data_IF_377668112309
#
_entry.id   IF_377668112309
#
_cell.length_a   1.000
_cell.length_b   1.000
_cell.length_c   1.000
_cell.angle_alpha   90.00
_cell.angle_beta   90.00
_cell.angle_gamma   90.00
#
_symmetry.space_group_name_H-M   'P 1'
#
loop_
_entity.id
_entity.type
_entity.pdbx_description
1 polymer ?
#
# COMPACT_ATOMS: atom_id res chain seq x y z
N UNK A 1 15.91 -6.35 -16.15
CA UNK A 1 16.05 -4.85 -16.12
C UNK A 1 15.92 -4.69 -17.61
N UNK A 2 14.74 -4.92 -17.99
CA UNK A 2 13.79 -3.91 -19.42
C UNK A 2 12.60 -4.16 -19.42
N UNK A 3 12.10 -3.71 -18.47
CA UNK A 3 10.89 -3.81 -18.34
C UNK A 3 10.48 -2.19 -17.10
N UNK A 4 11.12 -2.18 -16.59
CA UNK A 4 11.09 -1.03 -15.45
C UNK A 4 11.37 0.38 -16.43
N UNK A 5 12.23 0.57 -17.66
CA UNK A 5 12.36 1.61 -18.58
C UNK A 5 11.18 1.67 -19.49
N UNK A 6 10.21 0.64 -19.64
CA UNK A 6 9.41 0.93 -20.35
C UNK A 6 8.12 1.34 -19.61
N UNK A 7 7.60 1.09 -18.44
CA UNK A 7 7.26 2.05 -17.25
C UNK A 7 7.11 3.35 -17.27
N UNK A 8 8.06 4.50 -17.49
CA UNK A 8 8.73 5.19 -17.65
C UNK A 8 8.34 6.10 -18.97
N UNK A 9 8.03 5.28 -20.01
CA UNK A 9 7.79 5.88 -21.20
C UNK A 9 6.42 5.37 -21.74
N UNK A 10 5.79 4.92 -21.52
CA UNK A 10 4.30 4.78 -21.42
C UNK A 10 3.63 5.90 -20.61
N UNK A 11 3.47 7.04 -21.14
CA UNK A 11 2.66 8.31 -19.88
C UNK A 11 1.76 8.05 -20.02
N UNK A 12 0.30 8.06 -19.11
CA UNK A 12 -0.93 8.39 -19.00
C UNK A 12 -1.24 7.07 -18.58
N UNK A 13 -1.83 6.77 -20.05
CA UNK A 13 -2.85 5.88 -20.39
C UNK A 13 -2.21 4.60 -20.28
N UNK A 14 -1.26 4.29 -20.69
CA UNK A 14 -0.71 2.76 -20.91
C UNK A 14 -0.56 2.47 -19.15
N UNK A 15 -0.15 3.27 -18.22
CA UNK A 15 -0.08 2.95 -16.71
C UNK A 15 -1.44 2.76 -16.42
N UNK A 16 -2.08 3.69 -16.91
CA UNK A 16 -3.77 3.78 -16.09
C UNK A 16 -3.88 2.14 -17.27
N UNK A 17 -3.56 1.40 -17.97
CA UNK A 17 -4.09 0.40 -18.28
C UNK A 17 -3.72 -0.93 -17.54
N UNK A 18 -2.77 -0.87 -17.11
CA UNK A 18 -1.73 -1.10 -16.39
C UNK A 18 -2.24 -1.69 -15.20
N UNK A 19 -2.55 -0.36 -14.20
CA UNK A 19 -3.73 -0.36 -12.61
C UNK A 19 -4.63 -1.41 -12.69
N UNK A 20 -4.96 -0.87 -14.13
CA UNK A 20 -6.84 -1.52 -14.39
C UNK A 20 -6.65 -2.86 -14.33
N UNK A 21 -5.74 -3.40 -14.81
CA UNK A 21 -5.37 -5.07 -15.43
C UNK A 21 -4.88 -5.60 -13.58
N UNK A 22 -4.02 -4.97 -13.07
CA UNK A 22 -3.46 -5.43 -11.86
C UNK A 22 -4.53 -5.05 -10.70
N UNK A 23 -5.97 -4.19 -10.80
CA UNK A 23 -7.21 -4.26 -10.67
C UNK A 23 -7.64 -5.12 -10.28
N UNK A 24 -8.15 -5.77 -11.68
CA UNK A 24 -8.70 -6.98 -11.95
C UNK A 24 -8.10 -8.19 -11.68
N UNK A 25 -6.85 -8.50 -11.61
CA UNK A 25 -5.99 -9.71 -11.22
C UNK A 25 -6.12 -9.40 -9.84
N UNK A 26 -6.42 -8.78 -8.83
CA UNK A 26 -6.33 -8.96 -7.24
C UNK A 26 -7.53 -8.97 -6.81
N UNK A 27 -8.76 -8.20 -7.46
CA UNK A 27 -10.23 -9.03 -7.50
C UNK A 27 -10.27 -9.97 -7.71
N UNK A 28 -9.80 -10.59 -8.43
CA UNK A 28 -9.97 -12.21 -8.93
C UNK A 28 -9.18 -12.95 -7.84
N UNK A 29 -7.76 -12.62 -7.34
CA UNK A 29 -7.27 -13.35 -5.97
C UNK A 29 -8.05 -13.38 -5.36
N UNK A 30 -8.85 -12.13 -4.68
CA UNK A 30 -9.80 -12.09 -3.52
C UNK A 30 -11.05 -13.09 -3.31
N UNK A 31 -11.50 -13.52 -5.08
CA UNK A 31 -12.52 -14.33 -5.20
C UNK A 31 -12.12 -16.06 -4.77
N UNK A 32 -11.02 -15.84 -5.40
CA UNK A 32 -10.25 -17.22 -5.12
C UNK A 32 -9.75 -17.34 -3.79
N UNK A 33 -9.09 -16.91 -3.16
CA UNK A 33 -8.53 -16.93 -1.84
C UNK A 33 -8.14 -15.97 -1.28
N UNK A 34 -9.37 -15.14 -0.82
CA UNK A 34 -8.90 -13.40 0.09
C UNK A 34 -8.15 -13.52 1.57
N UNK A 35 -7.64 -14.95 2.10
CA UNK A 35 -6.71 -14.73 3.07
C UNK A 35 -5.14 -14.98 2.60
N UNK A 36 -5.10 -15.70 1.39
CA UNK A 36 -3.55 -16.00 0.11
C UNK A 36 -2.70 -14.76 0.95
N UNK A 37 -1.51 -15.45 0.79
CA UNK A 37 -0.49 -14.33 0.98
C UNK A 37 -0.41 -13.06 2.49
N UNK A 38 -1.22 -13.64 3.34
CA UNK A 38 -1.41 -12.57 4.50
C UNK A 38 -2.62 -11.27 3.98
N UNK A 39 -3.57 -11.72 2.83
CA UNK A 39 -4.38 -10.74 2.53
C UNK A 39 -3.70 -9.92 1.45
N UNK A 40 -2.58 -9.95 0.89
CA UNK A 40 -2.00 -8.93 -0.02
C UNK A 40 -2.58 -8.76 -1.07
N UNK A 41 -3.75 -8.72 -1.34
CA UNK A 41 -4.37 -8.65 -2.43
C UNK A 41 -5.55 -7.65 -1.89
N UNK A 42 -6.11 -7.67 -0.58
CA UNK A 42 -7.00 -6.75 -0.44
C UNK A 42 -5.64 -5.43 -0.37
N UNK A 43 -4.52 -5.39 0.02
CA UNK A 43 -3.55 -4.56 0.56
C UNK A 43 -2.98 -3.54 -0.40
N UNK A 44 -2.90 -4.62 -1.57
CA UNK A 44 -2.18 -4.35 -2.92
C UNK A 44 -3.22 -3.24 -3.57
N UNK A 45 -4.47 -4.17 -3.46
CA UNK A 45 -5.75 -3.10 -4.12
C UNK A 45 -6.13 -1.75 -3.05
N UNK A 46 -6.22 -1.95 -2.34
CA UNK A 46 -6.26 -0.73 -1.63
C UNK A 46 -5.24 0.20 -1.65
N UNK A 47 -4.28 0.08 -1.96
CA UNK A 47 -3.34 1.11 -2.54
C UNK A 47 -3.41 1.27 -3.92
N UNK A 48 -3.83 0.66 -4.94
CA UNK A 48 -4.47 1.13 -6.48
C UNK A 48 -5.27 1.93 -6.42
N UNK A 49 -6.50 1.84 -5.37
CA UNK A 49 -7.46 2.95 -5.07
C UNK A 49 -7.27 4.82 -4.57
N UNK A 50 -6.33 4.57 -3.77
CA UNK A 50 -5.41 6.20 -3.13
C UNK A 50 -4.70 6.70 -4.42
N UNK A 51 -3.81 5.60 -4.81
CA UNK A 51 -2.89 6.03 -5.84
C UNK A 51 -3.39 6.54 -7.42
N UNK A 52 -4.43 6.22 -7.83
CA UNK A 52 -4.70 6.24 -9.04
C UNK A 52 -5.52 6.91 -8.73
N UNK A 53 -6.00 8.14 -10.31
CA UNK A 53 -6.71 9.07 -10.18
C UNK A 53 -8.56 8.80 -10.21
N UNK A 54 -9.41 9.36 -9.84
CA UNK A 54 -10.60 9.32 -9.53
C UNK A 54 -11.20 9.28 -10.82
N UNK A 55 -12.50 9.21 -10.88
CA UNK A 55 -13.49 9.60 -12.13
C UNK A 55 -13.46 10.98 -12.79
N UNK A 56 -12.93 11.42 -13.55
CA UNK A 56 -14.04 10.11 -15.01
C UNK A 56 -12.17 9.93 -15.64
N UNK A 57 -11.02 9.89 -14.87
CA UNK A 57 -9.50 9.36 -15.48
C UNK A 57 -9.30 8.15 -15.12
N UNK A 58 -9.79 7.91 -13.47
CA UNK A 58 -9.43 6.58 -13.63
C UNK A 58 -10.14 5.78 -12.44
N UNK A 59 -10.21 4.92 -11.69
CA UNK A 59 -11.10 4.66 -10.24
C UNK A 59 -10.67 4.83 -9.51
N UNK A 60 -9.80 5.82 -9.09
CA UNK A 60 -9.56 5.99 -7.17
C UNK A 60 -10.21 6.49 -6.24
N UNK A 61 -10.58 5.82 -5.73
CA UNK A 61 -11.28 6.04 -4.47
C UNK A 61 -11.02 5.68 -2.91
N UNK A 62 -10.66 6.89 -2.29
CA UNK A 62 -9.97 6.61 -0.96
C UNK A 62 -11.11 6.25 0.03
N UNK A 63 -12.38 6.01 0.06
CA UNK A 63 -13.17 5.21 0.66
C UNK A 63 -12.78 3.72 0.70
N UNK A 64 -12.96 3.54 -1.19
CA UNK A 64 -12.71 2.10 -1.11
C UNK A 64 -11.54 1.99 -0.87
N UNK A 65 -10.57 2.55 -0.82
CA UNK A 65 -8.70 2.22 -0.48
C UNK A 65 -8.98 1.71 0.90
N UNK A 66 -9.61 2.82 1.77
CA UNK A 66 -9.49 2.47 3.39
C UNK A 66 -10.37 1.01 3.57
N UNK A 67 -11.21 1.17 3.20
CA UNK A 67 -12.38 -0.38 3.57
C UNK A 67 -11.46 -1.69 3.23
N UNK A 68 -10.67 -1.75 1.61
CA UNK A 68 -10.12 -3.08 1.35
C UNK A 68 -8.67 -2.56 2.42
N UNK A 69 -7.92 -2.21 2.58
CA UNK A 69 -6.64 -1.71 3.45
C UNK A 69 -7.05 -2.60 4.84
N UNK A 70 -8.53 -1.87 5.51
CA UNK A 70 -8.61 -2.71 6.80
C UNK A 70 -9.21 -4.08 6.79
N UNK A 71 -9.81 -4.52 5.47
CA UNK A 71 -9.83 -5.84 5.44
C UNK A 71 -8.21 -6.38 5.31
N UNK A 72 -7.21 -5.73 4.76
CA UNK A 72 -5.96 -6.25 4.64
C UNK A 72 -5.48 -6.17 6.57
N UNK A 73 -5.89 -5.40 6.95
CA UNK A 73 -5.29 -5.35 8.14
C UNK A 73 -5.91 -6.23 9.39
N UNK A 74 -7.14 -6.56 8.96
CA UNK A 74 -8.32 -7.62 9.51
C UNK A 74 -7.42 -9.02 9.54
N UNK A 75 -6.69 -9.53 8.29
CA UNK A 75 -6.06 -11.02 7.80
C UNK A 75 -4.98 -10.82 8.65
N UNK A 76 -4.28 -9.49 8.36
CA UNK A 76 -2.90 -9.97 9.13
C UNK A 76 -2.19 -8.17 9.98
N UNK A 77 -3.12 -8.33 11.03
CA UNK A 77 -2.96 -7.09 11.73
C UNK A 77 -1.36 -6.33 12.72
N UNK A 78 -0.69 -7.72 12.31
CA UNK A 78 1.01 -7.59 12.69
C UNK A 78 1.52 -7.16 11.76
N UNK A 79 0.92 -7.56 10.75
CA UNK A 79 1.57 -7.96 9.37
C UNK A 79 2.56 -5.98 8.97
N UNK A 80 3.52 -6.55 8.46
CA UNK A 80 4.53 -5.32 7.84
C UNK A 80 4.03 -4.87 6.88
N UNK A 81 3.49 -5.45 5.70
CA UNK A 81 3.18 -4.81 4.87
C UNK A 81 1.85 -4.00 4.74
N UNK A 82 0.81 -4.94 5.94
CA UNK A 82 -0.42 -4.44 6.19
C UNK A 82 -0.36 -2.66 6.96
N UNK A 83 0.00 -3.27 7.59
CA UNK A 83 0.39 -1.87 8.96
C UNK A 83 0.90 -1.01 7.55
N UNK A 84 2.31 -0.83 7.05
CA UNK A 84 2.32 -0.10 6.55
C UNK A 84 1.50 0.72 4.98
N UNK A 85 0.95 0.03 4.29
CA UNK A 85 0.35 0.27 3.25
C UNK A 85 -0.86 1.25 3.78
N UNK A 86 -1.53 0.80 5.10
CA UNK A 86 -2.44 1.38 5.98
C UNK A 86 -1.75 2.43 6.31
N UNK A 87 -0.60 2.64 6.90
CA UNK A 87 -0.03 3.84 6.92
C UNK A 87 0.28 5.01 6.41
N UNK A 88 0.69 4.52 4.84
CA UNK A 88 1.27 5.64 3.69
C UNK A 88 0.10 5.95 3.35
N UNK A 89 -1.00 5.03 2.97
CA UNK A 89 -2.46 5.93 3.14
C UNK A 89 -3.16 6.79 4.18
N UNK A 90 -2.36 6.64 5.29
CA UNK A 90 -3.10 8.05 6.11
C UNK A 90 -2.09 8.95 5.93
N UNK A 91 -0.70 8.82 5.61
CA UNK A 91 -0.11 10.01 5.15
C UNK A 91 -0.54 10.71 4.27
N UNK A 92 -1.11 9.85 2.53
CA UNK A 92 -1.88 10.33 1.48
C UNK A 92 -3.26 11.35 2.34
N UNK A 93 -3.77 11.00 3.16
CA UNK A 93 -5.14 11.57 4.00
C UNK A 93 -4.63 12.56 4.77
N UNK A 94 -3.46 12.88 4.85
CA UNK A 94 -2.73 14.22 5.98
C UNK A 94 -3.52 13.56 7.10
N UNK A 95 -3.49 11.96 7.86
CA UNK A 95 -3.66 12.18 9.02
C UNK A 95 -2.51 11.53 10.03
N UNK A 96 -1.73 12.80 10.33
CA UNK A 96 -0.71 12.21 10.24
C UNK A 96 -0.38 11.37 11.72
N UNK A 97 -0.82 11.57 13.18
CA UNK A 97 -0.89 11.07 14.05
C UNK A 97 -1.14 9.40 13.78
N UNK A 98 -2.22 9.30 13.02
CA UNK A 98 -2.67 7.96 12.89
C UNK A 98 -1.77 7.13 11.92
N UNK A 99 -1.08 7.92 10.75
CA UNK A 99 -0.18 7.32 10.21
C UNK A 99 1.35 7.01 10.87
N UNK A 100 1.73 7.94 11.87
CA UNK A 100 2.37 7.25 12.20
C UNK A 100 2.66 6.32 13.46
N UNK A 101 1.73 6.23 14.13
CA UNK A 101 0.92 4.75 15.12
C UNK A 101 0.88 3.83 13.95
N UNK A 102 0.34 3.66 13.11
CA UNK A 102 0.50 2.54 11.83
C UNK A 102 1.76 2.39 11.68
N UNK A 103 2.44 3.25 10.72
CA UNK A 103 3.79 2.80 10.19
C UNK A 103 4.82 2.46 11.16
N UNK A 104 5.02 2.71 13.02
CA UNK A 104 5.65 2.25 14.31
C UNK A 104 4.93 0.88 14.35
N UNK A 105 3.81 0.60 13.96
CA UNK A 105 3.01 -0.47 14.28
C UNK A 105 4.18 -1.81 12.96
N UNK A 106 3.98 -1.46 11.90
CA UNK A 106 4.85 -1.91 11.03
C UNK A 106 6.09 -2.04 11.05
N UNK A 107 7.04 -1.55 11.53
CA UNK A 107 8.34 -1.37 11.78
C UNK A 107 8.33 -2.13 12.73
N UNK A 108 7.76 -1.82 13.87
CA UNK A 108 8.01 -3.52 14.99
C UNK A 108 7.42 -5.00 14.52
N UNK A 109 6.77 -5.30 13.41
CA UNK A 109 6.71 -6.26 13.15
C UNK A 109 7.31 -7.36 13.20
N UNK A 110 7.14 -8.77 13.33
CA UNK A 110 7.71 -9.66 13.29
C UNK A 110 8.54 -10.24 11.82
N UNK A 111 10.14 -10.51 11.81
CA UNK A 111 10.66 -11.19 10.40
C UNK A 111 9.84 -11.96 10.17
N UNK A 112 9.81 -12.08 8.57
CA UNK A 112 8.91 -13.14 7.48
C UNK A 112 10.29 -13.83 7.28
N UNK A 113 10.22 -15.48 7.41
CA UNK A 113 11.06 -16.38 6.90
C UNK A 113 11.02 -16.36 5.69
N UNK A 114 12.20 -16.56 5.04
CA UNK A 114 12.28 -16.55 3.61
C UNK A 114 11.99 -14.69 2.77
N UNK A 115 11.68 -14.23 3.76
CA UNK A 115 11.61 -12.94 3.30
C UNK A 115 12.19 -11.49 3.78
N UNK A 116 13.02 -11.83 4.23
CA UNK A 116 14.11 -10.84 5.02
C UNK A 116 14.68 -9.87 4.16
N UNK A 117 15.01 -10.35 2.67
CA UNK A 117 15.66 -9.37 1.82
C UNK A 117 13.85 -8.02 1.46
N UNK A 118 12.74 -8.24 1.25
CA UNK A 118 11.90 -7.91 1.39
C UNK A 118 11.52 -6.98 2.17
N UNK A 119 11.19 -8.01 3.55
CA UNK A 119 11.11 -6.86 4.78
C UNK A 119 12.43 -5.92 5.19
N UNK A 120 13.68 -5.77 4.74
CA UNK A 120 14.59 -4.95 4.80
C UNK A 120 14.21 -3.84 4.25
N UNK A 121 13.74 -4.18 2.41
CA UNK A 121 13.03 -3.13 1.84
C UNK A 121 12.23 -2.14 2.32
N UNK A 122 11.33 -2.68 2.95
CA UNK A 122 10.31 -2.29 3.58
C UNK A 122 10.22 -1.42 4.63
N UNK A 123 11.28 -1.94 5.76
CA UNK A 123 11.33 -1.54 6.95
C UNK A 123 12.37 0.16 6.65
N UNK A 124 13.30 0.03 5.67
CA UNK A 124 13.65 1.38 5.17
C UNK A 124 12.58 2.51 4.29
N UNK A 125 11.79 2.13 3.62
CA UNK A 125 10.31 2.59 3.36
C UNK A 125 9.89 3.13 4.37
N UNK A 126 9.48 2.13 5.72
CA UNK A 126 8.86 2.67 7.15
C UNK A 126 9.62 3.68 7.31
N UNK A 127 11.03 3.65 7.63
CA UNK A 127 11.75 4.75 8.44
C UNK A 127 11.53 6.11 7.71
N UNK A 128 11.77 6.40 5.86
CA UNK A 128 11.69 7.27 5.90
C UNK A 128 10.45 7.90 5.91
N UNK A 129 8.94 6.98 5.59
CA UNK A 129 7.83 7.47 6.09
C UNK A 129 7.67 7.82 7.52
N UNK A 130 8.24 7.48 8.32
CA UNK A 130 8.28 8.07 9.50
C UNK A 130 9.00 8.73 9.79
N UNK A 131 10.30 9.27 9.16
CA UNK A 131 10.73 10.78 9.51
C UNK A 131 9.85 11.64 9.02
N UNK A 132 9.60 11.75 7.95
CA UNK A 132 8.28 12.47 6.93
C UNK A 132 7.27 12.91 8.08
N UNK A 133 6.57 12.27 9.10
CA UNK A 133 5.56 12.35 9.79
C UNK A 133 5.85 13.04 10.87
N UNK A 134 6.90 12.68 11.88
CA UNK A 134 7.76 13.06 12.41
C UNK A 134 8.06 14.78 12.35
N UNK A 135 9.21 14.63 11.59
CA UNK A 135 9.57 16.70 11.26
C UNK A 135 8.20 17.11 10.88
N UNK A 136 6.66 16.92 10.44
CA UNK A 136 5.97 17.48 10.19
C UNK A 136 4.97 17.44 11.20
N UNK A 137 4.71 16.87 12.21
CA UNK A 137 4.17 16.85 13.56
C UNK A 137 4.93 17.74 14.65
N UNK A 138 6.67 17.70 14.15
CA UNK A 138 7.28 18.39 15.26
C UNK A 138 7.29 19.84 14.46
N UNK A 139 6.87 20.41 13.84
CA UNK A 139 6.87 21.34 12.83
C UNK A 139 5.13 22.49 13.12
N UNK A 140 4.19 21.76 13.63
CA UNK A 140 3.02 22.26 14.05
C UNK A 140 3.11 22.33 15.43
#
# INVERSE_FOLDING_TARGET
MVLASQAGAQGGLGALSLVKAARAEFEQAIQRDARALAGSAYVSLGSLYYQVPGWPIGFGDDDKAEQLLKQGLAIDPDGIDANFFYGDFLLDQKRWQDAETALTHALDAAPRPGRALADSGRRQEIQTALQSVRKHLASR
#
